data_IF_344767989906
#
_entry.id   IF_344767989906
#
_cell.length_a   1.000
_cell.length_b   1.000
_cell.length_c   1.000
_cell.angle_alpha   90.00
_cell.angle_beta   90.00
_cell.angle_gamma   90.00
#
_symmetry.space_group_name_H-M   'P 1'
#
loop_
_entity.id
_entity.type
_entity.pdbx_description
1 polymer ?
#
# COMPACT_ATOMS: atom_id res chain seq x y z
N UNK A 1 -31.91 -4.26 -6.00
CA UNK A 1 -30.41 -4.58 -6.01
C UNK A 1 -30.12 -2.54 -6.30
N UNK A 2 -29.72 -2.36 -5.04
CA UNK A 2 -28.88 -0.54 -5.61
C UNK A 2 -27.59 -0.87 -6.13
N UNK A 3 -27.65 -0.69 -7.63
CA UNK A 3 -26.76 -1.22 -8.57
C UNK A 3 -24.91 0.11 -7.58
N UNK A 4 -24.37 -0.12 -7.11
CA UNK A 4 -23.28 0.17 -6.79
C UNK A 4 -22.36 0.93 -8.39
N UNK A 5 -22.08 2.03 -8.51
CA UNK A 5 -21.20 2.62 -9.39
C UNK A 5 -20.11 2.35 -9.51
N UNK A 6 -19.02 2.30 -10.85
CA UNK A 6 -17.65 1.56 -11.37
C UNK A 6 -17.06 2.47 -10.45
N UNK A 7 -17.48 3.68 -10.10
CA UNK A 7 -16.88 4.80 -9.73
C UNK A 7 -16.40 4.86 -7.87
N UNK A 8 -17.69 4.39 -7.48
CA UNK A 8 -17.67 4.33 -6.17
C UNK A 8 -16.93 3.06 -5.68
N UNK A 9 -16.94 1.68 -6.55
CA UNK A 9 -16.11 0.76 -6.03
C UNK A 9 -14.61 1.36 -6.06
N UNK A 10 -13.97 1.90 -6.95
CA UNK A 10 -13.05 2.51 -7.80
C UNK A 10 -12.43 2.80 -6.78
N UNK A 11 -12.76 3.99 -6.26
CA UNK A 11 -12.72 5.16 -4.86
C UNK A 11 -12.88 3.87 -3.56
N UNK A 12 -13.66 2.77 -3.07
CA UNK A 12 -13.45 2.20 -2.00
C UNK A 12 -12.36 1.12 -2.01
N UNK A 13 -12.28 0.90 -3.18
CA UNK A 13 -10.44 0.21 -3.49
C UNK A 13 -9.36 0.55 -3.10
N UNK A 14 -9.49 1.86 -3.71
CA UNK A 14 -8.73 3.36 -3.10
C UNK A 14 -8.13 2.83 -1.36
N UNK A 15 -9.67 3.19 -0.99
CA UNK A 15 -9.24 3.82 0.45
C UNK A 15 -9.30 2.10 1.37
N UNK A 16 -9.60 1.28 0.71
CA UNK A 16 -9.40 -0.26 1.30
C UNK A 16 -8.13 -0.90 1.35
N UNK A 17 -7.32 -0.15 0.56
CA UNK A 17 -5.57 -0.59 0.36
C UNK A 17 -4.79 0.38 0.95
N UNK A 18 -5.10 1.66 0.88
CA UNK A 18 -4.97 2.39 1.65
C UNK A 18 -5.09 2.71 3.25
N UNK A 19 -5.68 2.34 3.92
CA UNK A 19 -6.47 2.01 5.32
C UNK A 19 -5.44 0.46 5.78
N UNK A 20 -5.65 -0.36 4.82
CA UNK A 20 -4.91 -1.41 5.45
C UNK A 20 -3.32 -1.19 5.14
N UNK A 21 -2.86 -0.59 4.11
CA UNK A 21 -1.35 -0.33 4.44
C UNK A 21 -0.47 1.00 5.47
N UNK A 22 -1.62 1.55 5.82
CA UNK A 22 -1.60 2.67 6.89
C UNK A 22 -1.96 2.23 8.25
N UNK A 23 -2.69 0.79 8.40
CA UNK A 23 -3.45 0.48 9.75
C UNK A 23 -2.38 0.18 10.92
N UNK A 24 -2.45 1.24 11.92
CA UNK A 24 -1.62 0.38 13.48
C UNK A 24 -2.25 -0.56 14.20
N UNK A 25 -3.29 -1.27 12.81
CA UNK A 25 -4.20 -2.13 14.34
C UNK A 25 -2.94 -3.21 14.12
N UNK A 26 -2.35 -3.94 15.65
CA UNK A 26 -1.38 -5.15 15.42
C UNK A 26 -2.74 -6.26 14.86
N UNK A 27 -3.57 -6.16 14.93
CA UNK A 27 -4.45 -7.70 14.18
C UNK A 27 -4.54 -7.43 13.22
N UNK A 28 -3.81 -6.42 12.01
CA UNK A 28 -4.01 -5.96 10.26
C UNK A 28 -3.10 -6.00 9.97
N UNK A 29 -2.04 -4.76 10.83
CA UNK A 29 -0.50 -4.93 9.78
C UNK A 29 0.56 -4.45 11.21
N UNK A 30 1.40 -5.28 11.12
CA UNK A 30 2.78 -5.50 12.06
C UNK A 30 3.56 -4.58 11.19
N UNK A 31 3.91 -4.48 10.29
CA UNK A 31 4.75 -4.19 9.23
C UNK A 31 6.08 -3.22 10.54
N UNK A 32 5.61 -2.49 10.74
CA UNK A 32 6.55 -1.20 11.56
C UNK A 32 7.14 -2.05 12.42
N UNK A 33 6.72 -2.73 13.18
CA UNK A 33 7.26 -3.90 14.50
C UNK A 33 8.38 -4.61 13.54
N UNK A 34 8.04 -5.34 12.26
CA UNK A 34 9.08 -6.11 11.32
C UNK A 34 10.44 -5.61 11.12
N UNK A 35 10.01 -4.35 10.86
CA UNK A 35 10.48 -3.45 10.22
C UNK A 35 11.66 -2.47 11.48
N UNK A 36 11.35 -2.85 12.81
CA UNK A 36 12.03 -2.41 13.80
C UNK A 36 11.83 -0.56 13.78
N UNK A 37 11.14 0.08 13.18
CA UNK A 37 10.78 1.48 13.51
C UNK A 37 9.80 2.22 15.16
N UNK A 38 9.30 0.46 15.25
CA UNK A 38 8.05 0.73 16.43
C UNK A 38 8.40 -0.55 17.27
N UNK A 39 8.33 -0.39 18.75
CA UNK A 39 8.23 -1.69 19.59
C UNK A 39 6.75 -1.16 20.29
N UNK A 40 6.12 -2.67 20.64
CA UNK A 40 4.99 -2.29 21.74
C UNK A 40 5.39 -2.73 23.13
N UNK A 41 4.96 -1.63 23.87
CA UNK A 41 4.91 -1.35 25.39
C UNK A 41 4.58 -2.71 26.21
N UNK A 42 3.73 -3.10 25.92
CA UNK A 42 2.47 -4.01 26.85
C UNK A 42 2.58 -5.41 26.62
N UNK A 43 2.03 -5.30 25.37
CA UNK A 43 1.75 -6.90 24.52
C UNK A 43 3.15 -7.28 23.38
N UNK A 44 3.95 -7.50 23.81
CA UNK A 44 5.30 -7.45 23.17
C UNK A 44 5.55 -8.67 21.97
N UNK A 45 4.32 -9.10 21.68
CA UNK A 45 4.68 -10.37 21.20
C UNK A 45 5.12 -10.50 19.41
N UNK A 46 4.38 -9.89 18.84
CA UNK A 46 4.40 -9.24 17.10
C UNK A 46 5.89 -8.41 17.65
N UNK A 47 6.47 -7.54 18.28
CA UNK A 47 7.79 -7.49 18.24
C UNK A 47 9.11 -7.87 18.68
N UNK A 48 8.64 -9.45 18.93
CA UNK A 48 9.38 -10.70 19.35
C UNK A 48 9.61 -11.84 18.41
N UNK A 49 8.69 -11.21 17.17
CA UNK A 49 8.65 -12.22 16.02
C UNK A 49 8.02 -13.31 16.55
N UNK A 50 6.87 -13.29 16.88
CA UNK A 50 5.90 -14.57 17.96
C UNK A 50 4.31 -14.00 16.96
N UNK A 51 4.08 -15.03 16.22
CA UNK A 51 2.56 -14.72 15.95
C UNK A 51 1.48 -16.03 16.05
N UNK A 52 1.63 -16.30 16.72
CA UNK A 52 0.39 -17.27 17.37
C UNK A 52 -1.03 -16.86 18.27
N UNK A 53 -0.59 -15.77 18.13
CA UNK A 53 -1.66 -15.12 19.00
C UNK A 53 -3.11 -14.85 18.34
N UNK A 54 -2.35 -14.34 16.78
CA UNK A 54 -3.16 -13.77 16.49
C UNK A 54 -3.40 -13.99 14.70
N UNK A 55 -4.21 -13.99 14.00
CA UNK A 55 -4.47 -14.32 12.73
C UNK A 55 -4.34 -12.75 11.67
N UNK A 56 -2.90 -12.61 11.92
CA UNK A 56 -2.27 -10.86 11.14
C UNK A 56 -2.47 -11.65 10.03
N UNK A 57 -1.69 -12.33 9.58
CA UNK A 57 -1.71 -12.72 8.11
C UNK A 57 -3.23 -13.69 7.39
N UNK A 58 -3.79 -13.89 8.18
CA UNK A 58 -5.30 -13.77 7.55
C UNK A 58 -5.75 -12.74 7.39
N UNK A 59 -5.80 -11.76 8.42
CA UNK A 59 -6.94 -10.67 8.37
C UNK A 59 -6.21 -9.39 7.44
N UNK A 60 -4.74 -9.01 7.36
CA UNK A 60 -4.00 -8.53 6.46
C UNK A 60 -4.26 -9.17 4.58
N UNK A 61 -3.91 -10.26 4.41
CA UNK A 61 -4.81 -11.06 3.23
C UNK A 61 -6.19 -10.66 2.98
N UNK A 62 -6.98 -10.89 3.58
CA UNK A 62 -8.25 -10.59 3.44
C UNK A 62 -8.69 -9.30 2.90
N UNK A 63 -8.39 -8.38 3.73
CA UNK A 63 -8.59 -6.93 3.51
C UNK A 63 -8.25 -6.44 2.41
N UNK A 64 -7.26 -6.80 2.05
CA UNK A 64 -6.66 -6.33 0.25
C UNK A 64 -7.80 -7.54 -0.51
N UNK A 65 -7.74 -8.83 -0.58
CA UNK A 65 -8.88 -9.89 -1.53
C UNK A 65 -10.14 -9.09 -1.42
N UNK A 66 -11.06 -8.71 -0.07
CA UNK A 66 -11.98 -8.19 -0.14
C UNK A 66 -12.55 -7.00 -0.05
N UNK A 67 -11.95 -6.24 0.44
CA UNK A 67 -11.78 -4.11 -0.19
C UNK A 67 -11.32 -4.00 -1.16
N UNK A 68 -10.27 -4.58 -1.32
CA UNK A 68 -9.19 -4.23 -2.63
C UNK A 68 -9.89 -4.91 -3.79
N UNK A 69 -8.99 -5.97 -4.11
CA UNK A 69 -9.44 -6.82 -5.72
C UNK A 69 -10.64 -7.03 -6.03
N UNK A 70 -12.00 -7.18 -5.36
CA UNK A 70 -13.36 -7.44 -5.45
C UNK A 70 -14.23 -6.42 -5.81
N UNK A 71 -13.68 -4.97 -4.79
CA UNK A 71 -13.93 -3.82 -5.62
C UNK A 71 -13.64 -3.33 -7.24
N UNK A 72 -12.69 -3.26 -7.22
CA UNK A 72 -11.65 -3.50 -8.62
C UNK A 72 -12.32 -4.15 -9.56
N UNK A 73 -12.42 -5.94 -9.30
CA UNK A 73 -13.27 -6.96 -10.39
C UNK A 73 -14.62 -5.73 -10.51
N UNK A 74 -15.23 -6.03 -9.22
CA UNK A 74 -16.67 -5.49 -9.76
C UNK A 74 -16.74 -4.30 -10.28
N UNK A 75 -15.21 -3.14 -10.47
CA UNK A 75 -15.70 -2.35 -11.22
C UNK A 75 -15.26 -2.19 -12.48
N UNK A 76 -14.19 -3.04 -12.45
CA UNK A 76 -13.93 -3.88 -13.95
C UNK A 76 -15.39 -4.25 -14.75
N UNK A 77 -15.93 -5.43 -14.40
CA UNK A 77 -17.27 -5.83 -14.76
C UNK A 77 -18.32 -5.06 -15.31
N UNK A 78 -18.35 -3.88 -14.38
CA UNK A 78 -19.15 -2.70 -14.62
C UNK A 78 -19.09 -2.13 -15.71
N UNK A 79 -17.78 -1.70 -16.34
CA UNK A 79 -17.31 -0.96 -17.10
C UNK A 79 -16.97 -1.54 -18.56
N UNK A 80 -17.02 -2.94 -18.33
CA UNK A 80 -16.35 -4.10 -19.46
C UNK A 80 -18.07 -3.87 -20.02
N UNK A 81 -18.85 -4.37 -19.40
CA UNK A 81 -20.77 -4.40 -19.76
C UNK A 81 -21.14 -3.14 -20.06
N UNK A 82 -20.51 -1.65 -19.87
CA UNK A 82 -21.22 -0.36 -20.34
C UNK A 82 -20.46 -0.09 -21.96
N UNK A 83 -21.72 -0.23 -22.75
CA UNK A 83 -21.45 -0.06 -24.34
C UNK A 83 -21.36 1.42 -24.55
N UNK A 84 -20.60 2.00 -24.82
CA UNK A 84 -19.94 3.61 -25.54
C UNK A 84 -20.20 3.82 -27.08
N UNK A 85 -20.30 4.98 -27.53
CA UNK A 85 -20.13 4.71 -28.76
C UNK A 85 -19.37 5.97 -29.10
N UNK A 86 -18.75 6.45 -29.59
CA UNK A 86 -17.76 7.65 -29.89
C UNK A 86 -16.45 7.46 -29.37
N UNK A 87 -15.21 8.41 -30.03
CA UNK A 87 -13.90 8.20 -29.68
C UNK A 87 -13.84 8.59 -27.95
N UNK A 88 -14.36 10.05 -27.42
CA UNK A 88 -14.09 10.01 -26.42
C UNK A 88 -14.73 9.37 -25.19
N UNK A 89 -15.71 8.96 -25.55
CA UNK A 89 -16.30 7.81 -24.55
C UNK A 89 -15.70 6.92 -24.16
N UNK A 90 -15.28 5.94 -25.86
CA UNK A 90 -14.58 5.14 -25.77
C UNK A 90 -12.67 5.05 -24.76
N UNK A 91 -12.17 6.42 -25.45
CA UNK A 91 -11.44 6.18 -24.64
C UNK A 91 -11.36 6.77 -23.14
N UNK A 92 -12.05 7.32 -22.66
CA UNK A 92 -12.19 7.73 -21.24
C UNK A 92 -12.61 6.21 -20.50
N UNK A 93 -13.42 5.07 -21.26
CA UNK A 93 -13.50 3.94 -20.70
C UNK A 93 -12.30 3.26 -20.75
N UNK A 94 -11.52 3.60 -21.73
CA UNK A 94 -10.01 2.78 -21.81
C UNK A 94 -9.33 3.29 -20.58
N UNK A 95 -9.32 4.84 -20.33
CA UNK A 95 -8.46 5.18 -19.07
C UNK A 95 -9.10 4.24 -17.44
N UNK A 96 -10.26 4.45 -17.45
CA UNK A 96 -11.31 3.98 -16.17
C UNK A 96 -10.32 2.79 -16.15
N UNK A 97 -10.53 1.52 -16.86
CA UNK A 97 -10.38 0.24 -17.17
C UNK A 97 -8.32 0.07 -16.55
N UNK A 98 -7.48 1.14 -17.42
CA UNK A 98 -6.24 0.89 -16.90
C UNK A 98 -6.17 1.33 -15.90
N UNK A 99 -6.79 2.38 -15.18
CA UNK A 99 -6.52 2.44 -13.97
C UNK A 99 -6.63 1.76 -12.81
N UNK A 100 -8.19 0.94 -12.80
CA UNK A 100 -8.51 -0.43 -12.13
C UNK A 100 -7.45 -0.98 -12.46
N UNK A 101 -6.50 -1.08 -13.13
CA UNK A 101 -5.59 -2.50 -13.56
C UNK A 101 -4.80 -1.97 -12.67
N UNK A 102 -4.00 -0.63 -12.91
CA UNK A 102 -2.79 -0.35 -12.47
C UNK A 102 -3.09 -0.60 -10.40
N UNK A 103 -4.07 0.45 -10.12
CA UNK A 103 -4.17 -0.08 -8.75
C UNK A 103 -4.83 -1.76 -8.23
N UNK A 104 -4.89 -2.61 -8.95
CA UNK A 104 -5.16 -4.14 -8.73
C UNK A 104 -3.73 -4.46 -8.73
N UNK A 105 -2.67 -4.27 -9.48
CA UNK A 105 -1.26 -4.81 -9.80
C UNK A 105 -0.26 -3.87 -8.24
N UNK A 106 -0.95 -3.02 -7.79
CA UNK A 106 -0.25 -2.43 -6.56
C UNK A 106 -0.94 -3.57 -5.45
N UNK A 107 -2.40 -3.73 -5.41
CA UNK A 107 -2.61 -4.80 -4.43
C UNK A 107 -2.24 -5.77 -4.62
N UNK A 108 -1.68 -6.39 -5.64
CA UNK A 108 -1.81 -7.73 -5.45
C UNK A 108 0.47 -7.49 -5.83
N UNK A 109 1.06 -6.58 -5.91
CA UNK A 109 2.34 -6.33 -5.55
C UNK A 109 2.91 -6.84 -3.88
N UNK A 110 1.60 -5.96 -3.41
CA UNK A 110 1.42 -5.62 -1.82
C UNK A 110 1.38 -7.05 -1.10
N UNK A 111 0.61 -8.22 -1.75
CA UNK A 111 0.14 -9.45 -1.63
C UNK A 111 1.36 -10.45 -1.91
N UNK A 112 2.22 -10.61 -2.78
CA UNK A 112 3.33 -11.14 -3.55
C UNK A 112 4.49 -10.85 -2.89
N UNK A 113 4.52 -9.86 -1.79
CA UNK A 113 5.79 -9.33 -1.36
C UNK A 113 5.69 -9.95 0.18
N UNK A 114 4.16 -9.90 0.32
CA UNK A 114 4.30 -10.39 1.79
C UNK A 114 4.21 -11.83 2.17
N UNK A 115 3.82 -12.69 1.00
CA UNK A 115 3.81 -13.90 1.16
C UNK A 115 3.95 -14.86 0.26
N UNK A 116 4.67 -14.70 -0.61
CA UNK A 116 5.45 -15.19 -1.74
C UNK A 116 3.77 -15.41 -2.71
N UNK A 117 3.81 -17.07 -2.95
CA UNK A 117 3.38 -17.49 -3.87
C UNK A 117 1.86 -17.37 -2.78
N UNK A 118 0.97 -17.01 -3.61
CA UNK A 118 -0.59 -16.89 -3.48
C UNK A 118 -1.73 -16.84 -4.64
N UNK A 119 -2.62 -17.04 -3.92
CA UNK A 119 -4.03 -17.15 -4.66
C UNK A 119 -4.02 -15.76 -5.74
N UNK A 120 -3.86 -15.96 -6.86
CA UNK A 120 -3.46 -14.95 -8.23
C UNK A 120 -4.69 -15.24 -9.26
N UNK A 121 -4.07 -16.19 -10.49
CA UNK A 121 -5.04 -16.07 -11.39
C UNK A 121 -6.61 -16.82 -11.19
N UNK A 122 -6.65 -17.61 -10.52
CA UNK A 122 -7.67 -18.30 -9.90
C UNK A 122 -8.55 -17.54 -8.40
N UNK A 123 -8.25 -16.64 -7.90
CA UNK A 123 -8.58 -15.81 -6.99
C UNK A 123 -9.92 -14.92 -7.51
N UNK A 124 -10.54 -14.46 -6.92
CA UNK A 124 -11.87 -13.79 -6.95
C UNK A 124 -12.99 -14.25 -7.29
N UNK A 125 -13.40 -15.78 -7.68
CA UNK A 125 -14.23 -16.39 -8.06
C UNK A 125 -15.24 -16.65 -7.40
N UNK A 126 -15.30 -16.19 -6.30
CA UNK A 126 -16.34 -16.42 -5.08
C UNK A 126 -16.04 -17.67 -5.03
N UNK A 127 -18.05 -18.07 -5.02
CA UNK A 127 -18.44 -19.55 -4.81
C UNK A 127 -17.67 -20.56 -5.88
N UNK A 128 -18.04 -20.10 -7.23
CA UNK A 128 -17.12 -20.56 -8.45
C UNK A 128 -16.14 -21.54 -8.27
N UNK A 129 -15.01 -20.88 -7.57
CA UNK A 129 -13.69 -21.30 -7.06
C UNK A 129 -13.32 -21.06 -5.63
N UNK A 130 -13.77 -21.61 -4.42
CA UNK A 130 -13.48 -21.49 -3.31
C UNK A 130 -12.39 -22.27 -2.84
N UNK A 131 -11.72 -22.39 -3.44
CA UNK A 131 -9.99 -23.04 -3.69
C UNK A 131 -9.17 -22.74 -4.57
N UNK A 132 -8.92 -21.74 -4.69
CA UNK A 132 -7.97 -21.26 -5.92
C UNK A 132 -6.65 -21.92 -5.40
N UNK A 133 -6.06 -22.22 -6.72
CA UNK A 133 -4.85 -22.64 -6.07
C UNK A 133 -3.50 -21.21 -6.21
N UNK A 134 -2.63 -21.64 -5.53
CA UNK A 134 -1.35 -20.57 -5.54
C UNK A 134 -0.74 -20.63 -6.78
N UNK A 135 -0.50 -19.29 -7.59
CA UNK A 135 0.86 -19.12 -8.52
C UNK A 135 1.83 -18.85 -7.97
N UNK A 136 3.02 -18.91 -8.32
CA UNK A 136 4.11 -18.79 -8.59
C UNK A 136 4.33 -17.70 -8.22
N UNK A 137 5.87 -16.79 -7.35
CA UNK A 137 5.79 -15.23 -6.67
C UNK A 137 6.40 -14.74 -8.21
N UNK A 138 7.38 -15.61 -8.43
CA UNK A 138 7.89 -14.81 -9.99
C UNK A 138 7.15 -14.36 -11.04
N UNK A 139 5.74 -15.79 -11.90
CA UNK A 139 5.05 -15.43 -12.52
C UNK A 139 3.99 -14.54 -12.35
N UNK A 140 3.75 -14.61 -10.95
CA UNK A 140 2.84 -13.00 -10.74
C UNK A 140 3.53 -11.98 -10.95
N UNK A 141 4.95 -11.83 -10.85
CA UNK A 141 5.59 -10.67 -10.56
C UNK A 141 5.82 -10.08 -11.96
N UNK A 142 6.13 -11.22 -13.48
CA UNK A 142 6.42 -11.24 -14.50
C UNK A 142 4.40 -10.75 -15.05
N UNK A 143 3.78 -11.29 -14.77
CA UNK A 143 2.20 -10.72 -15.42
C UNK A 143 1.78 -9.51 -14.68
N UNK A 144 2.22 -8.75 -13.44
CA UNK A 144 2.34 -7.47 -13.22
C UNK A 144 2.95 -6.56 -13.56
N UNK A 145 4.03 -6.71 -14.28
CA UNK A 145 4.99 -6.23 -15.20
C UNK A 145 4.47 -6.16 -16.46
N UNK A 146 3.74 -7.30 -16.99
CA UNK A 146 2.95 -6.95 -18.34
C UNK A 146 1.64 -6.13 -18.32
N UNK A 147 0.72 -6.27 -17.35
CA UNK A 147 -0.25 -5.27 -16.98
C UNK A 147 -0.23 -3.57 -16.83
N UNK A 148 0.95 -3.84 -16.20
CA UNK A 148 1.40 -2.13 -16.32
C UNK A 148 1.70 -1.72 -17.78
N UNK A 149 2.65 -2.52 -18.41
CA UNK A 149 2.99 -2.41 -19.89
C UNK A 149 1.79 -2.08 -20.40
N UNK A 150 0.88 -2.89 -20.34
CA UNK A 150 -0.45 -2.72 -21.09
C UNK A 150 -1.30 -1.75 -21.11
N UNK A 151 -1.65 -1.19 -19.33
CA UNK A 151 -2.27 -0.07 -18.90
C UNK A 151 -1.55 1.17 -19.59
N UNK A 152 -0.14 1.56 -19.15
CA UNK A 152 0.61 2.28 -19.98
C UNK A 152 0.18 2.72 -21.42
N UNK A 153 0.09 1.65 -22.19
CA UNK A 153 0.33 2.08 -23.64
C UNK A 153 -1.55 1.83 -24.02
N UNK A 154 -2.45 1.38 -22.98
CA UNK A 154 -3.76 2.45 -23.44
C UNK A 154 -4.43 3.55 -22.92
N UNK A 155 -3.30 3.81 -22.16
CA UNK A 155 -3.93 5.36 -21.18
C UNK A 155 -3.64 6.65 -22.15
N UNK A 156 -4.72 7.11 -22.55
CA UNK A 156 -4.76 8.71 -23.32
C UNK A 156 -4.79 9.28 -22.32
N UNK A 157 -3.74 10.73 -22.04
CA UNK A 157 -4.07 12.02 -21.49
C UNK A 157 -4.73 12.81 -21.82
N UNK A 158 -4.89 13.13 -23.13
CA UNK A 158 -5.98 13.67 -23.72
C UNK A 158 -7.42 13.75 -23.23
N UNK A 159 -7.74 12.44 -22.64
CA UNK A 159 -9.18 12.30 -22.21
C UNK A 159 -9.51 11.69 -20.88
N UNK A 160 -10.55 12.19 -20.17
CA UNK A 160 -11.23 11.91 -19.06
C UNK A 160 -10.51 10.59 -18.19
N UNK A 161 -11.30 10.35 -17.11
CA UNK A 161 -11.30 9.20 -16.43
C UNK A 161 -11.75 9.02 -15.04
N UNK A 162 -11.45 9.11 -14.21
CA UNK A 162 -12.81 8.68 -12.85
C UNK A 162 -12.69 10.50 -11.72
N UNK A 163 -12.02 11.11 -12.53
CA UNK A 163 -12.42 12.47 -11.82
C UNK A 163 -12.28 12.82 -10.32
N UNK A 164 -13.20 13.21 -9.93
CA UNK A 164 -13.43 13.27 -8.70
C UNK A 164 -13.43 11.77 -7.81
N UNK A 165 -13.93 10.62 -8.55
CA UNK A 165 -13.71 9.34 -7.74
C UNK A 165 -12.50 8.81 -7.60
N UNK A 166 -11.36 9.37 -8.12
CA UNK A 166 -10.21 8.71 -7.94
C UNK A 166 -9.61 10.21 -6.95
N UNK A 167 -8.99 9.63 -5.97
CA UNK A 167 -9.03 9.94 -4.23
C UNK A 167 -7.18 10.48 -4.65
N UNK A 168 -6.24 9.66 -5.48
CA UNK A 168 -4.83 9.87 -5.60
C UNK A 168 -4.63 11.21 -6.47
N UNK A 169 -5.22 11.14 -7.86
CA UNK A 169 -5.05 12.44 -8.65
C UNK A 169 -5.93 13.03 -9.65
N UNK A 170 -6.74 12.64 -8.64
CA UNK A 170 -8.33 13.26 -8.61
C UNK A 170 -8.77 13.38 -10.82
N UNK A 171 -7.98 11.81 -11.52
CA UNK A 171 -8.49 11.21 -12.41
C UNK A 171 -7.26 11.53 -13.19
N UNK A 172 -6.11 12.47 -13.54
CA UNK A 172 -5.00 12.74 -14.18
C UNK A 172 -4.51 11.78 -14.60
N UNK A 173 -4.64 11.18 -15.80
CA UNK A 173 -4.14 10.56 -16.30
C UNK A 173 -2.50 9.90 -16.77
N UNK A 174 -2.69 11.65 -17.09
CA UNK A 174 -0.66 11.69 -17.18
C UNK A 174 -0.05 11.47 -15.19
N UNK A 175 -0.38 11.92 -14.22
CA UNK A 175 -0.25 11.33 -13.12
C UNK A 175 -0.49 9.80 -12.88
N UNK A 176 -1.28 9.62 -13.37
CA UNK A 176 -1.69 7.56 -13.56
C UNK A 176 -0.56 6.37 -13.78
N UNK A 177 -0.19 7.27 -15.55
CA UNK A 177 1.48 6.90 -16.41
C UNK A 177 2.46 7.02 -15.19
N UNK A 178 2.87 7.77 -15.19
CA UNK A 178 4.14 8.29 -14.04
C UNK A 178 4.22 7.27 -12.81
N UNK A 179 2.80 7.23 -12.09
CA UNK A 179 2.62 6.20 -11.29
C UNK A 179 2.92 4.46 -11.53
N UNK A 180 2.30 4.11 -12.67
CA UNK A 180 2.64 3.25 -13.35
C UNK A 180 4.09 2.82 -14.01
N UNK A 181 4.23 3.91 -14.26
CA UNK A 181 6.03 3.54 -15.08
C UNK A 181 6.87 3.62 -13.35
N UNK A 182 6.72 4.16 -12.21
CA UNK A 182 7.13 4.12 -11.29
C UNK A 182 6.81 2.90 -10.19
N UNK A 183 5.70 2.48 -10.43
CA UNK A 183 5.41 1.51 -9.93
C UNK A 183 6.23 -0.27 -10.41
N UNK A 184 5.97 -0.04 -12.04
CA UNK A 184 7.47 -0.65 -12.65
C UNK A 184 8.75 -1.14 -12.16
N UNK A 185 8.99 0.42 -11.97
CA UNK A 185 10.77 0.38 -11.29
C UNK A 185 10.78 -0.02 -10.01
N UNK A 186 9.44 0.04 -8.87
CA UNK A 186 9.54 -0.75 -8.00
C UNK A 186 9.92 -2.10 -7.64
N UNK A 187 9.08 -2.76 -8.91
CA UNK A 187 8.79 -4.04 -9.21
C UNK A 187 10.09 -4.69 -9.57
N UNK A 188 10.59 -3.91 -10.81
CA UNK A 188 12.09 -4.24 -11.05
C UNK A 188 12.98 -3.95 -10.43
N UNK A 189 13.50 -3.44 -9.17
CA UNK A 189 14.16 -3.23 -8.38
C UNK A 189 14.09 -4.42 -7.57
N UNK A 190 12.96 -4.81 -6.75
CA UNK A 190 12.52 -6.11 -5.93
C UNK A 190 12.71 -7.14 -6.60
N UNK A 191 13.19 -7.54 -7.84
CA UNK A 191 13.76 -8.28 -9.23
C UNK A 191 15.27 -8.56 -9.62
N UNK A 192 15.95 -7.76 -8.75
CA UNK A 192 17.37 -7.53 -8.99
C UNK A 192 18.69 -8.59 -9.18
N UNK A 193 18.22 -9.29 -8.18
CA UNK A 193 18.69 -10.43 -7.47
C UNK A 193 18.10 -11.67 -8.12
N UNK A 194 17.21 -11.64 -8.99
CA UNK A 194 16.49 -12.61 -9.87
C UNK A 194 17.18 -12.80 -10.88
N UNK A 195 17.66 -14.02 -11.39
CA UNK A 195 18.45 -13.53 -13.12
C UNK A 195 17.49 -14.10 -13.90
N UNK A 196 16.47 -14.52 -13.86
CA UNK A 196 15.12 -15.11 -14.45
C UNK A 196 14.46 -13.79 -14.86
N UNK A 197 14.37 -12.85 -14.22
CA UNK A 197 13.50 -11.63 -14.10
C UNK A 197 14.30 -10.40 -15.15
N UNK A 198 15.17 -10.46 -15.34
CA UNK A 198 16.00 -9.44 -16.49
C UNK A 198 16.09 -7.99 -16.08
N UNK A 199 16.03 -8.14 -14.75
CA UNK A 199 15.29 -6.63 -13.96
C UNK A 199 16.48 -5.39 -14.70
N UNK A 200 17.44 -5.57 -15.21
CA UNK A 200 18.07 -4.76 -15.68
C UNK A 200 17.13 -3.66 -17.46
N UNK A 201 16.35 -4.76 -17.88
CA UNK A 201 15.73 -4.33 -19.00
C UNK A 201 14.41 -3.80 -18.19
N UNK A 202 14.18 -4.11 -17.50
CA UNK A 202 12.70 -3.59 -16.92
C UNK A 202 13.10 -2.31 -16.57
N UNK A 203 13.95 -1.48 -15.52
CA UNK A 203 14.09 -0.66 -15.18
C UNK A 203 14.47 0.46 -16.61
N UNK A 204 14.84 -0.12 -17.59
CA UNK A 204 15.27 1.13 -18.14
C UNK A 204 13.66 1.35 -19.07
N UNK A 205 13.46 0.15 -19.29
CA UNK A 205 11.82 0.56 -20.01
C UNK A 205 10.93 1.43 -18.92
N UNK A 206 10.86 1.72 -17.79
CA UNK A 206 9.90 1.79 -16.84
C UNK A 206 10.64 3.18 -16.73
N UNK A 207 12.01 4.25 -16.66
CA UNK A 207 12.64 5.09 -16.97
C UNK A 207 12.62 6.01 -18.13
N UNK A 208 12.54 4.95 -19.62
CA UNK A 208 11.67 5.70 -20.64
C UNK A 208 10.60 6.10 -20.60
N UNK A 209 9.43 5.50 -19.83
CA UNK A 209 7.63 6.12 -19.81
C UNK A 209 7.83 7.23 -18.92
N UNK A 210 8.95 7.16 -18.26
CA UNK A 210 8.74 8.78 -17.14
C UNK A 210 8.25 8.40 -15.57
N UNK A 211 8.82 8.00 -14.92
CA UNK A 211 8.55 8.06 -13.11
C UNK A 211 8.52 9.30 -12.35
N UNK A 212 7.94 9.29 -11.92
CA UNK A 212 8.10 10.81 -10.73
C UNK A 212 9.95 11.07 -10.71
N UNK A 213 9.86 12.26 -10.84
CA UNK A 213 10.43 12.88 -10.49
C UNK A 213 10.83 14.28 -9.49
N UNK A 214 9.70 14.50 -8.84
CA UNK A 214 9.15 15.35 -7.75
C UNK A 214 8.54 14.63 -7.08
N UNK A 215 8.64 15.66 -5.44
CA UNK A 215 7.40 15.39 -4.51
C UNK A 215 5.99 14.65 -5.31
N UNK A 216 5.65 16.61 -5.31
CA UNK A 216 4.70 16.62 -5.97
C UNK A 216 3.70 15.63 -6.94
N UNK A 217 4.33 14.75 -7.64
CA UNK A 217 3.76 13.89 -8.61
C UNK A 217 3.75 12.42 -7.74
N UNK A 218 4.29 12.42 -6.52
CA UNK A 218 4.08 10.62 -5.20
C UNK A 218 2.37 10.99 -5.22
N UNK A 219 2.26 9.01 -5.03
CA UNK A 219 0.51 9.31 -4.98
C UNK A 219 0.29 8.97 -3.38
N UNK A 220 0.27 10.12 -2.98
CA UNK A 220 -0.02 10.42 -2.10
C UNK A 220 -1.47 10.61 -1.33
N UNK A 221 -2.32 9.42 -0.75
CA UNK A 221 -3.47 9.86 -0.40
C UNK A 221 -3.20 10.52 1.39
N UNK A 222 -4.25 11.44 0.95
CA UNK A 222 -4.48 12.91 1.84
C UNK A 222 -6.57 12.61 2.55
N UNK A 223 -6.37 11.86 3.62
CA UNK A 223 -7.39 12.15 3.82
C UNK A 223 -8.33 12.69 4.24
N UNK A 224 -9.71 12.92 3.88
CA UNK A 224 -10.51 14.55 4.25
C UNK A 224 -10.35 15.35 5.48
N UNK A 225 -9.68 14.33 6.36
CA UNK A 225 -9.91 14.80 8.11
C UNK A 225 -11.02 15.22 8.77
N UNK A 226 -12.20 14.37 8.24
CA UNK A 226 -13.12 14.07 8.86
C UNK A 226 -13.60 12.58 9.01
N UNK A 227 -14.14 12.16 10.43
CA UNK A 227 -13.78 10.83 10.99
C UNK A 227 -15.23 9.99 9.94
N UNK A 228 -15.02 8.65 8.99
CA UNK A 228 -14.18 8.20 9.33
C UNK A 228 -12.67 7.87 8.41
N UNK A 229 -12.98 9.22 7.96
CA UNK A 229 -11.58 9.25 6.90
C UNK A 229 -10.56 10.21 7.23
N UNK A 230 -9.70 9.91 7.87
CA UNK A 230 -8.51 10.39 9.04
C UNK A 230 -7.51 9.41 9.11
N UNK A 231 -6.00 10.09 9.09
CA UNK A 231 -4.80 9.35 9.20
C UNK A 231 -4.87 8.13 9.91
N UNK A 232 -4.82 6.61 9.87
CA UNK A 232 -4.86 6.24 11.24
C UNK A 232 -3.74 6.28 12.09
N UNK A 233 -2.71 6.94 12.18
CA UNK A 233 -1.89 7.58 12.99
C UNK A 233 -2.00 8.78 13.56
N UNK A 234 -3.13 9.58 13.17
CA UNK A 234 -3.55 10.91 13.90
C UNK A 234 -5.01 9.82 14.35
N UNK A 235 -5.75 9.05 14.53
CA UNK A 235 -6.56 8.19 14.78
C UNK A 235 -5.88 7.90 15.89
N UNK A 236 -5.03 6.92 15.99
CA UNK A 236 -3.86 6.31 17.06
C UNK A 236 -3.27 7.10 18.36
N UNK A 237 -2.40 8.37 17.81
CA UNK A 237 -1.60 8.79 18.56
C UNK A 237 -2.62 10.04 18.95
N UNK A 238 -3.72 10.49 18.83
CA UNK A 238 -4.48 11.56 19.14
C UNK A 238 -5.56 11.68 19.51
N UNK A 239 -6.40 10.58 18.51
CA UNK A 239 -7.60 10.80 19.42
C UNK A 239 -7.91 9.82 20.26
N UNK A 240 -7.25 8.54 20.00
CA UNK A 240 -7.29 7.80 20.58
C UNK A 240 -5.82 7.91 21.70
N UNK A 241 -5.68 8.51 22.01
CA UNK A 241 -4.06 8.72 22.76
C UNK A 241 -3.19 7.25 22.97
N UNK A 242 -3.01 6.35 22.11
CA UNK A 242 -2.33 5.51 22.17
C UNK A 242 -1.15 5.12 23.08
N UNK A 243 -0.86 4.55 24.19
CA UNK A 243 0.56 4.68 24.18
C UNK A 243 1.03 3.01 24.17
N UNK A 244 0.86 2.33 23.56
CA UNK A 244 1.22 1.07 23.13
C UNK A 244 2.59 0.61 22.47
N UNK A 245 3.16 1.74 21.97
CA UNK A 245 4.00 1.85 21.02
C UNK A 245 5.15 3.10 21.21
N UNK A 246 6.21 2.67 21.37
CA UNK A 246 7.44 3.35 21.40
C UNK A 246 8.38 3.18 20.33
N UNK A 247 9.31 4.41 19.51
CA UNK A 247 10.35 4.49 18.47
C UNK A 247 11.40 3.55 19.23
N UNK A 248 11.78 2.53 18.71
CA UNK A 248 12.58 1.53 18.94
C UNK A 248 14.40 2.00 18.92
N UNK A 249 15.26 1.40 20.01
CA UNK A 249 16.19 1.61 19.66
C UNK A 249 17.28 1.91 18.44
N UNK A 250 16.77 0.63 17.82
CA UNK A 250 17.52 0.64 15.90
C UNK A 250 17.36 1.55 15.40
N UNK A 251 16.14 2.31 15.32
CA UNK A 251 16.42 3.81 14.78
C UNK A 251 16.68 5.14 15.09
N UNK A 252 16.03 5.01 16.53
CA UNK A 252 16.86 6.05 17.70
C UNK A 252 18.06 6.10 17.52
N UNK A 253 19.09 4.99 17.53
CA UNK A 253 20.48 5.06 17.79
C UNK A 253 21.12 5.67 16.24
N UNK A 254 20.40 4.85 15.53
CA UNK A 254 21.25 5.17 13.81
C UNK A 254 20.84 6.98 13.99
N UNK A 255 20.13 7.14 14.14
CA UNK A 255 19.43 8.75 14.25
C UNK A 255 19.96 9.36 14.63
N UNK A 256 20.44 9.16 16.34
CA UNK A 256 21.23 10.33 16.82
C UNK A 256 22.68 9.85 16.71
N UNK A 257 23.37 8.81 16.12
CA UNK A 257 25.04 8.89 15.61
C UNK A 257 24.60 9.53 14.44
N UNK A 258 23.47 9.99 13.37
CA UNK A 258 23.48 10.61 12.06
C UNK A 258 23.12 12.33 12.47
N UNK A 259 23.45 12.72 13.87
CA UNK A 259 22.45 14.03 14.08
C UNK A 259 21.01 14.06 13.67
N UNK A 260 20.65 13.79 12.96
CA UNK A 260 19.48 13.85 12.31
C UNK A 260 18.70 14.40 13.08
N UNK A 261 17.70 15.44 11.75
CA UNK A 261 16.91 16.75 12.36
C UNK A 261 16.06 15.91 12.14
N UNK A 262 15.19 14.85 12.09
CA UNK A 262 13.93 14.28 11.83
C UNK A 262 13.74 13.69 13.22
N UNK A 263 15.07 13.82 14.24
CA UNK A 263 14.56 12.97 15.21
C UNK A 263 13.56 14.11 16.27
N UNK A 264 13.79 15.67 16.14
CA UNK A 264 13.03 16.41 16.30
C UNK A 264 11.45 16.49 16.40
N UNK A 265 11.21 15.87 14.93
CA UNK A 265 9.87 16.21 14.12
C UNK A 265 8.87 14.45 14.43
N UNK A 266 10.03 13.88 15.04
CA UNK A 266 9.27 12.63 15.02
C UNK A 266 8.82 11.86 16.84
N UNK A 267 10.13 12.38 17.41
CA UNK A 267 10.07 12.09 18.81
C UNK A 267 9.90 12.96 20.09
N UNK A 268 9.14 12.72 20.89
CA UNK A 268 9.85 13.53 21.96
C UNK A 268 11.29 13.00 22.45
N UNK A 269 11.74 14.20 23.54
CA UNK A 269 12.88 13.99 24.11
C UNK A 269 12.68 13.23 25.13
N UNK A 270 14.01 12.84 25.73
CA UNK A 270 13.83 11.68 26.76
C UNK A 270 15.15 11.89 27.60
N UNK A 271 15.35 12.61 28.73
CA UNK A 271 14.38 13.27 29.77
C UNK A 271 14.08 14.59 28.44
N UNK A 272 12.40 14.66 28.93
CA UNK A 272 12.08 15.80 28.28
C UNK A 272 13.05 17.21 29.09
N UNK A 273 12.66 17.99 27.54
CA UNK A 273 13.75 18.95 27.86
C UNK A 273 15.25 18.63 27.64
N UNK A 274 15.90 17.40 27.73
CA UNK A 274 17.57 17.23 27.94
C UNK A 274 17.91 17.73 26.42
N UNK A 275 17.24 17.58 25.09
CA UNK A 275 18.17 17.71 23.84
C UNK A 275 17.86 16.07 23.55
N UNK A 276 18.14 15.11 24.42
CA UNK A 276 18.29 13.56 24.09
C UNK A 276 17.10 12.61 23.71
N UNK A 277 17.64 12.16 22.81
CA UNK A 277 16.11 10.67 22.05
C UNK A 277 16.48 9.53 23.24
N UNK A 278 15.47 8.49 23.36
CA UNK A 278 15.47 7.03 23.77
C UNK A 278 14.91 6.40 23.55
N UNK A 279 15.27 4.97 22.42
CA UNK A 279 14.32 4.31 22.30
C UNK A 279 14.39 3.44 23.16
N UNK A 280 13.04 2.53 22.83
CA UNK A 280 13.06 1.24 23.06
C UNK A 280 13.28 -0.26 23.20
N UNK A 281 14.44 -0.45 24.19
CA UNK A 281 14.94 -1.77 23.37
C UNK A 281 14.36 -2.76 22.10
N UNK A 282 14.20 -3.18 20.93
CA UNK A 282 13.52 -3.97 20.62
C UNK A 282 13.31 -5.23 20.93
N UNK A 283 12.23 -6.32 20.95
CA UNK A 283 11.85 -7.79 21.28
C UNK A 283 12.17 -7.58 22.90
N UNK A 284 12.18 -5.92 23.68
CA UNK A 284 12.00 -6.50 25.06
C UNK A 284 11.14 -7.56 25.34
N UNK A 285 11.14 -8.39 26.11
CA UNK A 285 10.02 -9.09 26.78
C UNK A 285 9.30 -8.47 28.57
N UNK A 286 8.24 -8.32 28.39
CA UNK A 286 7.37 -7.82 29.33
C UNK A 286 6.94 -6.40 29.00
N UNK A 287 5.82 -5.73 30.11
CA UNK A 287 5.72 -4.77 30.13
C UNK A 287 7.03 -3.53 30.51
N UNK A 288 6.85 -2.41 29.24
CA UNK A 288 7.88 -1.06 29.57
C UNK A 288 6.88 -0.20 29.86
N UNK A 289 7.41 0.87 30.97
CA UNK A 289 6.74 2.06 30.96
C UNK A 289 6.94 2.78 29.32
N UNK A 290 5.96 3.00 29.33
CA UNK A 290 5.63 4.24 27.80
C UNK A 290 6.47 5.56 28.35
N UNK A 291 6.83 6.39 29.63
CA UNK A 291 7.06 7.54 29.71
C UNK A 291 8.70 7.33 29.94
N UNK A 292 9.08 6.29 30.03
CA UNK A 292 10.77 5.97 30.30
C UNK A 292 11.69 6.10 29.13
N UNK A 293 11.04 5.96 27.74
CA UNK A 293 11.21 6.31 26.58
C UNK A 293 10.71 7.48 25.53
N UNK A 294 11.26 8.05 24.34
CA UNK A 294 10.98 8.77 23.40
C UNK A 294 9.64 8.08 23.06
N UNK A 295 8.57 9.25 22.58
CA UNK A 295 7.21 8.49 21.88
C UNK A 295 6.87 9.77 21.28
#
# INVERSE_FOLDING_TARGET
AQKVSADALFTQAQIGLTDQLGSMNVNRNISRLLAQYQSEVTYTTESRYLFHDRQIPDNFSDRIYRRTLVNLRDAKAILDAKVVAGDVLTKTKANQLALINIWAVYAWHVLVDQFGNIPYTEALKGAENSRPKYDDALTIYQDLIARLNDAISKMDPDYDSFGSADLLYGGDVASWIKFAASLKLRIALRLADVPAANSGTLVTQALATGVFTDQAESAIWIPYGIAPYISPYYQAFVLDARKDFCPTNTIVNLMNTLNDPRRAVWFTQYPVGSGNYLGLPYGKAGSSNYRSFSH
#
